data_IF_729671611417
#
_entry.id   IF_729671611417
#
_cell.length_a   1.000
_cell.length_b   1.000
_cell.length_c   1.000
_cell.angle_alpha   90.00
_cell.angle_beta   90.00
_cell.angle_gamma   90.00
#
_symmetry.space_group_name_H-M   'P 1'
#
loop_
_entity.id
_entity.type
_entity.pdbx_description
1 polymer ?
#
# COMPACT_ATOMS: atom_id res chain seq x y z
N UNK A 1 -1.46 17.02 5.39
CA UNK A 1 -1.27 16.49 4.46
C UNK A 1 -1.36 15.36 4.01
N UNK A 2 -1.23 14.23 5.13
CA UNK A 2 -1.35 12.64 5.04
C UNK A 2 -2.72 12.29 4.56
N UNK A 3 -3.44 12.95 5.73
CA UNK A 3 -5.34 12.57 5.06
C UNK A 3 -5.89 13.12 3.46
N UNK A 4 -5.32 14.28 3.29
CA UNK A 4 -5.43 14.85 2.05
C UNK A 4 -4.99 13.32 0.81
N UNK A 5 -3.67 12.93 1.00
CA UNK A 5 -3.05 11.75 0.11
C UNK A 5 -3.71 10.64 -0.03
N UNK A 6 -4.22 10.15 1.58
CA UNK A 6 -5.07 9.15 1.55
C UNK A 6 -6.46 9.43 0.80
N UNK A 7 -7.56 10.47 1.02
CA UNK A 7 -8.44 10.83 0.19
C UNK A 7 -8.38 10.85 -1.04
N UNK A 8 -7.58 11.56 -1.53
CA UNK A 8 -7.13 11.24 -3.25
C UNK A 8 -6.75 9.93 -3.50
N UNK A 9 -6.47 8.87 -3.08
CA UNK A 9 -5.47 7.47 -3.07
C UNK A 9 -7.22 6.83 -3.13
N UNK A 10 -7.60 6.89 -2.00
CA UNK A 10 -9.36 6.12 -1.57
C UNK A 10 -9.90 6.41 -3.04
N UNK A 11 -10.23 7.74 -3.56
CA UNK A 11 -11.23 8.29 -4.42
C UNK A 11 -10.56 8.46 -5.85
N UNK A 12 -9.39 8.25 -6.17
CA UNK A 12 -8.96 7.85 -7.52
C UNK A 12 -9.72 7.73 -8.45
N UNK A 13 -10.80 6.76 -8.87
CA UNK A 13 -11.07 6.37 -10.07
C UNK A 13 -12.27 7.94 -10.12
N UNK A 14 -12.25 8.69 -9.06
CA UNK A 14 -13.60 9.63 -8.73
C UNK A 14 -12.72 11.04 -9.52
N UNK A 15 -11.25 11.24 -8.95
CA UNK A 15 -11.03 12.45 -9.00
C UNK A 15 -10.00 12.37 -10.32
N UNK A 16 -9.86 10.97 -10.89
CA UNK A 16 -9.50 11.01 -12.45
C UNK A 16 -10.33 9.44 -13.27
N UNK A 17 -10.50 10.03 -14.09
CA UNK A 17 -11.50 9.33 -14.95
C UNK A 17 -10.58 8.61 -15.49
N UNK A 18 -9.44 9.01 -16.26
CA UNK A 18 -8.33 8.23 -17.25
C UNK A 18 -7.94 7.07 -16.43
N UNK A 19 -7.76 6.37 -17.67
CA UNK A 19 -6.82 5.18 -17.60
C UNK A 19 -5.97 5.24 -16.74
N UNK A 20 -4.38 5.24 -15.85
CA UNK A 20 -3.00 5.24 -16.00
C UNK A 20 -2.33 5.16 -16.52
N UNK A 21 -2.51 3.53 -17.30
CA UNK A 21 -2.19 2.79 -18.56
C UNK A 21 -2.20 3.22 -19.98
N UNK A 22 -3.43 4.29 -20.07
CA UNK A 22 -3.46 4.68 -21.55
C UNK A 22 -2.40 5.50 -21.96
N UNK A 23 -1.73 4.94 -23.33
CA UNK A 23 -0.39 5.19 -23.79
C UNK A 23 -0.93 6.12 -24.82
N UNK A 24 -0.37 7.23 -25.06
CA UNK A 24 -0.96 8.21 -26.31
C UNK A 24 0.00 9.25 -26.84
N UNK A 25 1.51 8.17 -27.59
CA UNK A 25 2.20 8.42 -28.28
C UNK A 25 2.28 10.18 -28.84
N UNK A 26 0.84 10.87 -29.25
CA UNK A 26 0.78 11.96 -29.98
C UNK A 26 1.32 13.06 -28.84
N UNK A 27 1.10 12.58 -27.94
CA UNK A 27 1.19 13.71 -26.58
C UNK A 27 2.30 13.48 -25.59
N UNK A 28 3.31 12.84 -26.27
CA UNK A 28 4.56 12.34 -25.64
C UNK A 28 5.47 13.98 -25.06
N UNK A 29 5.87 13.45 -23.46
CA UNK A 29 6.71 14.83 -23.22
C UNK A 29 5.94 16.17 -23.51
N UNK A 30 5.10 16.48 -23.14
CA UNK A 30 4.06 17.19 -23.32
C UNK A 30 3.95 17.88 -22.06
N UNK A 31 4.37 19.72 -21.76
CA UNK A 31 4.10 20.01 -20.31
C UNK A 31 3.11 20.19 -19.82
N UNK A 32 2.69 21.05 -18.70
CA UNK A 32 1.60 21.23 -18.19
C UNK A 32 0.45 22.16 -18.89
N UNK A 33 -0.64 21.36 -18.93
CA UNK A 33 -1.72 21.69 -20.19
C UNK A 33 -3.56 21.21 -19.24
N UNK A 34 -4.82 22.19 -19.98
CA UNK A 34 -5.71 21.72 -19.31
C UNK A 34 -5.78 20.16 -19.37
N UNK A 35 -5.85 19.55 -20.40
CA UNK A 35 -5.81 18.26 -20.41
C UNK A 35 -5.09 17.35 -19.74
N UNK A 36 -3.86 17.98 -19.27
CA UNK A 36 -2.67 16.91 -18.82
C UNK A 36 -2.13 17.85 -17.37
N UNK A 37 -2.96 17.82 -16.81
CA UNK A 37 -2.46 18.91 -15.34
C UNK A 37 -1.06 19.13 -14.94
N UNK A 38 -0.47 17.66 -15.14
CA UNK A 38 0.88 17.63 -14.92
C UNK A 38 1.60 17.39 -16.10
N UNK A 39 1.41 17.26 -16.80
CA UNK A 39 1.89 16.99 -18.19
C UNK A 39 1.74 15.35 -18.48
N UNK A 40 2.70 14.94 -19.32
CA UNK A 40 2.73 13.31 -19.90
C UNK A 40 4.35 12.49 -19.60
N UNK A 41 4.43 11.17 -19.27
CA UNK A 41 5.34 10.97 -19.29
C UNK A 41 5.88 10.52 -20.94
N UNK A 42 6.97 9.83 -20.96
CA UNK A 42 7.97 9.38 -22.01
C UNK A 42 6.90 8.20 -23.24
N UNK A 43 5.96 8.08 -22.69
CA UNK A 43 4.67 7.07 -23.45
C UNK A 43 3.18 8.19 -23.40
N UNK A 44 3.57 9.17 -23.21
CA UNK A 44 2.39 9.92 -23.40
C UNK A 44 0.96 9.71 -22.50
N UNK A 45 1.38 9.11 -21.53
CA UNK A 45 0.88 8.72 -20.30
C UNK A 45 0.56 9.96 -19.22
N UNK A 46 -0.87 10.01 -18.68
CA UNK A 46 -1.13 11.23 -17.53
C UNK A 46 -0.44 11.71 -16.30
N UNK A 47 0.68 11.91 -16.04
CA UNK A 47 1.19 11.96 -15.19
C UNK A 47 0.27 12.22 -13.46
N UNK A 48 -0.66 13.08 -13.60
CA UNK A 48 -1.15 13.14 -12.57
C UNK A 48 -2.33 12.06 -12.19
N UNK A 49 -2.58 11.02 -13.27
CA UNK A 49 -4.08 10.45 -13.09
C UNK A 49 -2.54 8.85 -12.66
N UNK A 50 -1.67 8.94 -13.08
CA UNK A 50 -0.60 7.99 -12.55
C UNK A 50 0.14 8.32 -11.04
N UNK A 51 0.19 9.37 -10.34
CA UNK A 51 0.41 9.65 -9.34
C UNK A 51 -0.98 9.04 -8.32
N UNK A 52 -2.13 9.85 -9.01
CA UNK A 52 -3.11 9.62 -8.02
C UNK A 52 -2.79 7.78 -7.84
N UNK A 53 -3.00 7.10 -8.82
CA UNK A 53 -2.86 5.70 -8.70
C UNK A 53 -1.56 5.17 -7.81
N UNK A 54 -1.11 5.38 -7.98
CA UNK A 54 0.09 5.03 -7.52
C UNK A 54 0.25 5.42 -5.76
N UNK A 55 -0.23 6.88 -5.70
CA UNK A 55 -0.62 6.40 -4.15
C UNK A 55 -1.51 5.57 -3.74
N UNK A 56 -2.32 4.98 -4.48
CA UNK A 56 -3.47 3.98 -4.03
C UNK A 56 -2.80 2.73 -3.70
N UNK A 57 -1.72 2.64 -4.64
CA UNK A 57 -1.28 1.14 -4.38
C UNK A 57 -0.33 1.25 -3.36
N UNK A 58 1.05 2.37 -3.37
CA UNK A 58 1.56 2.40 -1.97
C UNK A 58 0.71 1.76 -0.69
N UNK A 59 -0.57 3.06 -0.84
CA UNK A 59 -1.37 2.52 0.36
C UNK A 59 -1.55 1.11 0.40
N UNK A 60 -1.87 0.45 -0.37
CA UNK A 60 -2.35 -0.60 -0.21
C UNK A 60 -1.43 -1.83 -0.19
N UNK A 61 -0.13 -1.31 -0.81
CA UNK A 61 1.38 -2.36 -0.33
C UNK A 61 1.50 -1.89 1.46
N UNK A 62 1.40 -0.77 1.52
CA UNK A 62 2.02 -0.44 2.95
C UNK A 62 1.15 -0.99 4.24
N UNK A 63 -0.30 -1.20 3.62
CA UNK A 63 -1.05 -1.61 4.58
C UNK A 63 -1.15 -3.80 4.81
N UNK A 64 -1.18 -4.24 3.60
CA UNK A 64 -0.75 -5.19 3.50
C UNK A 64 0.80 -6.01 4.41
N UNK A 65 1.72 -4.83 3.95
CA UNK A 65 2.75 -5.10 4.86
C UNK A 65 2.75 -5.18 5.99
N UNK A 66 2.26 -3.65 6.75
CA UNK A 66 1.66 -3.57 8.42
C UNK A 66 1.09 -4.48 8.79
N UNK A 67 0.23 -5.29 7.93
CA UNK A 67 -0.63 -6.10 8.83
C UNK A 67 -0.32 -7.45 8.78
N UNK A 68 0.55 -7.61 7.74
CA UNK A 68 0.92 -9.17 7.51
C UNK A 68 2.75 -9.02 8.76
N UNK A 69 3.19 -8.09 8.69
CA UNK A 69 4.38 -7.87 9.83
C UNK A 69 3.91 -7.78 11.65
N UNK A 70 2.61 -7.28 11.45
CA UNK A 70 1.71 -7.50 13.09
C UNK A 70 0.96 -8.64 13.15
N UNK A 71 1.01 -9.56 12.00
CA UNK A 71 -0.17 -10.84 12.42
C UNK A 71 1.43 -12.32 12.79
N UNK A 72 2.07 -12.23 12.33
CA UNK A 72 3.20 -12.47 11.81
C UNK A 72 4.21 -12.79 13.35
N UNK A 73 4.70 -10.96 13.69
CA UNK A 73 5.01 -11.04 15.06
C UNK A 73 4.61 -11.14 16.13
N UNK A 74 2.88 -10.95 16.55
CA UNK A 74 2.01 -11.09 17.36
C UNK A 74 2.11 -12.51 17.27
N UNK A 75 2.17 -13.65 16.75
CA UNK A 75 2.06 -15.17 16.62
C UNK A 75 3.15 -15.78 17.33
N UNK A 76 4.47 -15.07 16.54
CA UNK A 76 6.32 -14.88 16.93
C UNK A 76 5.88 -14.79 18.37
N UNK A 77 5.77 -13.69 19.24
CA UNK A 77 5.99 -13.12 20.04
C UNK A 77 5.21 -14.03 21.48
N UNK A 78 3.82 -14.48 20.97
CA UNK A 78 2.64 -14.91 21.99
C UNK A 78 3.50 -16.76 22.46
N UNK A 79 4.17 -17.11 21.20
CA UNK A 79 4.41 -18.53 20.86
C UNK A 79 5.57 -19.39 22.47
N UNK A 80 6.54 -18.54 22.64
CA UNK A 80 7.14 -18.84 23.73
C UNK A 80 6.47 -18.86 25.27
N UNK A 81 5.50 -17.85 25.50
CA UNK A 81 4.56 -17.68 26.78
C UNK A 81 3.71 -18.90 26.57
N UNK A 82 3.42 -19.08 25.91
CA UNK A 82 1.94 -19.97 25.61
C UNK A 82 2.83 -21.94 25.91
N UNK A 83 3.78 -21.57 25.22
CA UNK A 83 5.00 -22.84 25.88
C UNK A 83 5.51 -23.47 27.43
N UNK A 84 5.54 -21.97 27.85
CA UNK A 84 6.12 -21.85 29.31
C UNK A 84 4.69 -21.96 30.02
N UNK A 85 3.84 -21.27 29.65
CA UNK A 85 2.48 -21.60 30.38
C UNK A 85 2.34 -23.04 30.36
N UNK A 86 2.35 -23.88 29.56
CA UNK A 86 1.52 -25.21 29.51
C UNK A 86 2.90 -26.03 30.06
N UNK A 87 4.08 -25.83 30.10
CA UNK A 87 5.30 -26.89 31.21
C UNK A 87 4.77 -26.26 32.55
N UNK A 88 4.42 -25.03 32.86
CA UNK A 88 3.50 -24.84 34.13
C UNK A 88 2.82 -25.73 34.93
N UNK A 89 1.86 -26.26 34.35
CA UNK A 89 0.65 -27.25 34.00
C UNK A 89 1.47 -28.89 34.21
N UNK A 90 2.43 -29.08 33.68
CA UNK A 90 3.11 -30.45 34.35
C UNK A 90 3.66 -30.73 35.56
N UNK A 91 2.98 -31.50 36.44
CA UNK A 91 3.27 -32.50 37.69
C UNK A 91 4.75 -32.13 37.88
N UNK A 92 5.63 -31.99 39.07
CA UNK A 92 6.87 -31.25 39.63
C UNK A 92 7.86 -32.40 39.62
N UNK A 93 7.12 -33.74 39.26
CA UNK A 93 7.51 -34.93 38.92
C UNK A 93 8.29 -35.34 37.76
N UNK A 94 7.74 -35.28 36.57
CA UNK A 94 8.41 -34.95 35.45
C UNK A 94 10.10 -34.52 35.30
N UNK A 95 10.01 -33.55 35.90
CA UNK A 95 11.41 -32.67 35.63
C UNK A 95 11.98 -32.31 36.73
N UNK A 96 12.34 -33.43 37.49
CA UNK A 96 13.36 -33.78 38.56
C UNK A 96 14.70 -34.96 37.90
#
# INVERSE_FOLDING_TARGET
MVVAVVLLAVFAPVVTNRDPNLEDYTARLTGPSTSHWLGTDDFGRDLWTRMVYGARISLQVGFIAVFTGATLGLSWVSLPGIWEGALMLLPSELWR
#
